data_IF_723518938305
#
_entry.id   IF_723518938305
#
_cell.length_a   1.000
_cell.length_b   1.000
_cell.length_c   1.000
_cell.angle_alpha   90.00
_cell.angle_beta   90.00
_cell.angle_gamma   90.00
#
_symmetry.space_group_name_H-M   'P 1'
#
loop_
_entity.id
_entity.type
_entity.pdbx_description
1 polymer ?
#
# COMPACT_ATOMS: atom_id res chain seq x y z
N UNK A 1 -30.53 9.37 -9.36
CA UNK A 1 -29.53 10.12 -9.82
C UNK A 1 -28.68 8.77 -9.24
N UNK A 2 -27.60 7.96 -9.67
CA UNK A 2 -26.83 6.83 -9.02
C UNK A 2 -25.82 7.17 -8.77
N UNK A 3 -25.63 6.98 -7.27
CA UNK A 3 -24.50 7.25 -6.38
C UNK A 3 -23.40 6.29 -6.98
N UNK A 4 -22.13 7.09 -7.78
CA UNK A 4 -20.89 6.09 -8.16
C UNK A 4 -20.23 5.75 -6.75
N UNK A 5 -20.61 4.49 -6.03
CA UNK A 5 -19.79 3.82 -5.59
C UNK A 5 -18.32 3.83 -5.91
N UNK A 6 -17.69 4.04 -5.14
CA UNK A 6 -15.96 4.66 -5.54
C UNK A 6 -15.49 3.32 -6.14
N UNK A 7 -15.03 3.19 -7.62
CA UNK A 7 -14.44 1.81 -8.01
C UNK A 7 -13.36 1.39 -6.73
N UNK A 8 -14.50 0.06 -6.41
CA UNK A 8 -13.14 -1.18 -5.35
C UNK A 8 -11.78 -1.40 -6.14
N UNK A 9 -10.69 -0.57 -5.39
CA UNK A 9 -9.29 -0.77 -5.65
C UNK A 9 -9.47 -2.15 -6.11
N UNK A 10 -9.20 -2.74 -7.39
CA UNK A 10 -9.05 -4.64 -7.73
C UNK A 10 -7.42 -4.91 -6.60
N UNK A 11 -7.13 -6.04 -7.09
CA UNK A 11 -6.04 -6.76 -6.36
C UNK A 11 -4.50 -6.11 -7.88
N UNK A 12 -5.12 -5.79 -8.50
CA UNK A 12 -3.96 -5.44 -9.50
C UNK A 12 -3.52 -4.19 -9.07
N UNK A 13 -4.36 -3.16 -8.57
CA UNK A 13 -3.97 -2.22 -8.17
C UNK A 13 -3.23 -1.99 -6.93
N UNK A 14 -4.12 -2.80 -6.08
CA UNK A 14 -3.39 -2.88 -4.51
C UNK A 14 -1.69 -3.59 -4.68
N UNK A 15 -1.53 -4.42 -5.60
CA UNK A 15 0.12 -4.93 -6.16
C UNK A 15 1.00 -3.70 -6.63
N UNK A 16 0.58 -2.75 -7.40
CA UNK A 16 0.75 -1.80 -7.80
C UNK A 16 1.01 -0.77 -7.04
N UNK A 17 0.14 -1.20 -6.13
CA UNK A 17 0.42 0.25 -4.54
C UNK A 17 1.30 -0.33 -3.66
N UNK A 18 1.53 -1.46 -3.45
CA UNK A 18 2.74 -1.99 -2.71
C UNK A 18 3.88 -1.92 -3.17
N UNK A 19 4.09 -1.76 -4.70
CA UNK A 19 5.37 -1.73 -5.51
C UNK A 19 5.84 -0.40 -5.27
N UNK A 20 4.96 0.43 -5.44
CA UNK A 20 5.27 2.12 -5.82
C UNK A 20 5.72 2.65 -3.89
N UNK A 21 4.46 2.15 -2.86
CA UNK A 21 5.13 2.78 -1.62
C UNK A 21 6.25 1.63 -0.76
N UNK A 22 6.68 0.29 -1.84
CA UNK A 22 8.07 0.19 -1.21
C UNK A 22 9.13 0.28 -1.89
N UNK A 23 8.74 0.89 -3.21
CA UNK A 23 10.33 1.59 -3.44
C UNK A 23 10.43 3.30 -3.40
N UNK A 24 8.97 3.91 -2.75
CA UNK A 24 9.41 5.30 -2.17
C UNK A 24 9.88 5.25 -0.86
N UNK A 25 9.69 4.06 -0.16
CA UNK A 25 10.10 4.21 1.46
C UNK A 25 11.01 4.05 1.31
N UNK A 26 11.59 2.57 0.60
CA UNK A 26 12.92 2.21 0.37
C UNK A 26 14.04 2.85 -0.23
N UNK A 27 13.95 4.14 -0.97
CA UNK A 27 14.66 5.37 -1.56
C UNK A 27 15.69 5.87 -0.89
N UNK A 28 17.14 5.46 -0.84
CA UNK A 28 18.26 5.89 0.01
C UNK A 28 18.15 7.65 -0.22
N UNK A 29 18.18 7.86 -1.59
CA UNK A 29 18.32 8.93 -1.62
C UNK A 29 17.52 10.12 -1.22
N UNK A 30 16.09 9.80 -1.02
CA UNK A 30 14.90 10.71 -0.67
C UNK A 30 14.79 10.33 0.52
N UNK A 31 14.81 9.64 1.37
CA UNK A 31 14.18 8.94 2.30
C UNK A 31 14.91 9.97 3.75
N UNK A 32 15.50 10.54 3.37
CA UNK A 32 16.61 11.34 4.49
C UNK A 32 15.81 12.54 4.35
N UNK A 33 15.05 12.94 5.50
CA UNK A 33 13.86 14.32 6.05
C UNK A 33 12.56 14.79 5.00
N UNK A 34 12.46 12.95 4.81
CA UNK A 34 10.82 13.71 3.86
C UNK A 34 9.49 13.63 4.91
N UNK A 35 8.62 14.66 5.04
CA UNK A 35 7.38 15.14 5.54
C UNK A 35 6.34 14.08 4.59
N UNK A 36 5.55 13.53 5.84
CA UNK A 36 4.54 12.68 5.47
C UNK A 36 3.81 13.04 4.12
N UNK A 37 3.25 14.27 4.08
CA UNK A 37 3.09 14.77 2.62
C UNK A 37 3.27 14.69 1.49
N UNK A 38 5.14 15.20 1.65
CA UNK A 38 6.25 14.60 0.60
C UNK A 38 5.82 13.12 0.08
N UNK A 39 6.15 12.56 1.18
CA UNK A 39 5.80 11.01 0.83
C UNK A 39 4.77 10.56 -0.36
N UNK A 40 4.15 10.76 0.45
CA UNK A 40 2.64 11.07 -0.17
C UNK A 40 2.21 11.28 -1.75
N UNK A 41 2.80 12.57 -2.01
CA UNK A 41 2.97 12.99 -2.91
C UNK A 41 4.02 12.45 -3.99
N UNK A 42 4.97 12.12 -3.71
CA UNK A 42 5.68 10.80 -4.36
C UNK A 42 5.20 9.56 -4.84
N UNK A 43 4.70 8.85 -3.82
CA UNK A 43 3.72 7.60 -4.01
C UNK A 43 2.60 8.24 -4.68
N UNK A 44 1.52 9.26 -4.99
CA UNK A 44 0.61 9.58 -6.00
C UNK A 44 1.38 10.15 -7.35
N UNK A 45 2.49 10.44 -7.33
CA UNK A 45 2.43 10.90 -8.85
C UNK A 45 3.55 9.81 -9.54
N UNK A 46 4.03 8.57 -8.79
CA UNK A 46 4.69 7.44 -9.08
C UNK A 46 3.50 6.70 -9.64
N UNK A 47 2.59 6.18 -8.98
CA UNK A 47 1.38 5.32 -9.25
C UNK A 47 0.93 5.87 -10.18
N UNK A 48 0.33 7.11 -10.32
CA UNK A 48 -0.51 7.77 -11.50
C UNK A 48 0.18 7.56 -12.91
N UNK A 49 1.79 8.02 -13.05
CA UNK A 49 2.29 7.27 -14.18
C UNK A 49 2.96 6.72 -14.44
N UNK A 50 3.14 5.23 -13.93
CA UNK A 50 3.63 4.40 -13.81
C UNK A 50 2.55 3.07 -13.95
N UNK A 51 0.99 3.54 -14.17
CA UNK A 51 -0.01 3.07 -14.15
C UNK A 51 -0.05 1.74 -15.37
N UNK A 52 -0.71 0.80 -14.92
CA UNK A 52 -0.53 -0.52 -15.80
C UNK A 52 -2.42 0.13 -17.08
N UNK A 53 -1.98 0.27 -18.08
CA UNK A 53 -2.66 0.76 -18.76
C UNK A 53 -3.98 -0.08 -18.90
N UNK A 54 -4.12 -0.94 -17.98
CA UNK A 54 -5.66 -1.45 -17.70
C UNK A 54 -6.61 -0.57 -16.51
N UNK A 55 -5.98 0.39 -15.61
CA UNK A 55 -6.07 1.15 -14.84
C UNK A 55 -6.45 2.71 -15.46
N UNK A 56 -7.88 2.67 -15.47
CA UNK A 56 -8.60 3.96 -16.11
C UNK A 56 -8.43 4.88 -15.07
N UNK A 57 -8.48 4.76 -13.87
CA UNK A 57 -8.73 5.73 -13.16
C UNK A 57 -7.87 6.00 -12.30
N UNK A 58 -7.31 7.42 -11.75
CA UNK A 58 -6.46 8.53 -11.42
C UNK A 58 -6.48 8.35 -9.96
N UNK A 59 -5.64 7.96 -8.88
CA UNK A 59 -6.03 7.99 -7.83
C UNK A 59 -5.44 9.29 -7.15
N UNK A 60 -5.78 9.62 -6.43
CA UNK A 60 -5.42 11.14 -5.73
C UNK A 60 -5.05 10.70 -4.34
N UNK A 61 -3.86 11.58 -3.77
CA UNK A 61 -3.36 11.36 -2.42
C UNK A 61 -3.58 10.63 -1.40
N UNK A 62 -5.30 10.77 -1.23
CA UNK A 62 -5.90 10.72 0.24
C UNK A 62 -6.60 9.10 -0.31
N UNK A 63 -6.98 9.27 -1.31
CA UNK A 63 -7.41 7.70 -1.78
C UNK A 63 -6.14 6.46 -1.55
N UNK A 64 -5.31 6.93 -2.09
CA UNK A 64 -4.05 5.73 -2.07
C UNK A 64 -3.77 5.39 -0.62
N UNK A 65 -3.39 6.48 0.50
CA UNK A 65 -3.23 6.62 1.65
C UNK A 65 -4.08 6.03 2.27
N UNK A 66 -5.56 6.22 2.38
CA UNK A 66 -6.65 5.54 2.76
C UNK A 66 -6.24 4.12 2.47
N UNK A 67 -6.59 3.43 1.47
CA UNK A 67 -6.12 1.97 0.96
C UNK A 67 -5.10 1.35 1.08
N UNK A 68 -3.76 2.15 1.33
CA UNK A 68 -2.53 1.26 1.70
C UNK A 68 -2.72 1.33 3.48
N UNK A 69 -3.35 2.14 4.04
CA UNK A 69 -3.52 1.88 5.41
C UNK A 69 -4.40 0.63 5.48
N UNK A 70 -5.46 0.03 5.17
CA UNK A 70 -6.17 -0.85 4.88
C UNK A 70 -5.33 -2.06 4.46
N UNK A 71 -4.51 -1.90 3.56
CA UNK A 71 -3.45 -3.39 3.27
C UNK A 71 -2.36 -3.63 4.67
N UNK A 72 -2.10 -1.94 5.13
CA UNK A 72 -0.69 -2.48 6.60
C UNK A 72 -1.81 -3.29 7.69
N UNK A 73 -2.72 -2.45 7.68
CA UNK A 73 -3.56 -3.41 8.99
C UNK A 73 -3.95 -4.33 8.46
N UNK A 74 -4.20 -5.18 7.27
CA UNK A 74 -4.26 -6.67 6.99
C UNK A 74 -3.14 -7.44 7.30
N UNK A 75 -2.14 -7.42 6.44
CA UNK A 75 -0.79 -7.31 6.91
C UNK A 75 -0.54 -7.74 8.38
N UNK A 76 -0.71 -6.48 8.84
CA UNK A 76 -0.31 -7.02 10.37
C UNK A 76 -1.66 -7.28 11.17
N UNK A 77 -2.80 -7.97 10.55
CA UNK A 77 -3.18 -9.28 11.26
C UNK A 77 -2.56 -10.60 10.80
N UNK A 78 -1.91 -10.63 9.26
CA UNK A 78 -1.30 -11.47 8.90
C UNK A 78 -0.01 -12.06 10.14
N UNK A 79 0.78 -10.92 10.10
CA UNK A 79 2.06 -10.97 10.54
C UNK A 79 1.93 -11.65 12.36
N UNK A 80 0.72 -10.85 12.78
CA UNK A 80 -0.27 -11.33 14.20
C UNK A 80 -0.04 -13.04 14.10
N UNK A 81 -0.98 -13.77 13.25
CA UNK A 81 -0.91 -15.16 13.09
C UNK A 81 0.49 -15.24 12.82
N UNK A 82 0.84 -15.67 12.24
CA UNK A 82 2.74 -15.94 11.92
C UNK A 82 3.31 -16.14 13.11
N UNK A 83 3.07 -15.08 14.04
CA UNK A 83 4.11 -15.08 14.94
C UNK A 83 3.33 -15.75 16.32
N UNK A 84 1.94 -16.20 16.31
CA UNK A 84 1.19 -16.95 17.26
C UNK A 84 1.94 -18.72 16.96
N UNK A 85 1.74 -18.88 15.43
CA UNK A 85 2.63 -19.94 15.51
C UNK A 85 3.60 -20.26 15.63
N UNK A 86 4.58 -19.02 15.35
CA UNK A 86 5.91 -19.55 15.59
C UNK A 86 6.38 -19.20 17.19
N UNK A 87 5.55 -19.10 18.03
CA UNK A 87 5.54 -19.01 19.70
C UNK A 87 5.07 -20.13 19.99
N UNK A 88 4.20 -21.20 19.32
CA UNK A 88 4.05 -22.23 19.70
C UNK A 88 5.24 -23.78 19.90
N UNK A 89 5.90 -22.91 19.39
CA UNK A 89 7.19 -24.07 19.65
C UNK A 89 7.34 -25.42 19.46
N UNK A 90 6.24 -26.13 18.54
CA UNK A 90 6.34 -27.29 18.49
C UNK A 90 6.87 -28.23 18.48
N UNK A 91 7.71 -28.21 18.21
CA UNK A 91 9.82 -28.81 18.47
C UNK A 91 10.29 -28.61 20.38
N UNK A 92 8.98 -29.27 21.44
CA UNK A 92 9.22 -29.36 22.56
C UNK A 92 9.93 -30.51 22.73
N UNK A 93 11.50 -30.89 22.11
CA UNK A 93 12.65 -31.45 23.24
C UNK A 93 13.82 -31.21 23.43
#
# INVERSE_FOLDING_TARGET
MSTKISSSYTNAEDTHLCHIYLDVSQNPIIGIYQSKDMFWSRVENDYNNSRPSFITELHNKRSLQCRMQTILTSMGKMRGCIRQIERLKPSGA
#
